data_IF_291740587276
#
_entry.id   IF_291740587276
#
_cell.length_a   1.000
_cell.length_b   1.000
_cell.length_c   1.000
_cell.angle_alpha   90.00
_cell.angle_beta   90.00
_cell.angle_gamma   90.00
#
_symmetry.space_group_name_H-M   'P 1'
#
loop_
_entity.id
_entity.type
_entity.pdbx_description
1 polymer ?
#
# COMPACT_ATOMS: atom_id res chain seq x y z
N UNK A 1 -6.30 0.56 -3.54
CA UNK A 1 -6.61 1.87 -2.65
C UNK A 1 -7.15 2.79 -3.84
N UNK A 2 -8.69 3.54 -3.72
CA UNK A 2 -8.19 4.52 -4.71
C UNK A 2 -8.56 5.70 -4.35
N UNK A 3 -7.88 6.95 -4.75
CA UNK A 3 -7.73 8.54 -5.23
C UNK A 3 -8.81 8.41 -6.03
N UNK A 4 -9.90 9.26 -5.64
CA UNK A 4 -11.00 10.21 -5.99
C UNK A 4 -10.54 11.27 -6.75
N UNK A 5 -9.71 11.96 -6.41
CA UNK A 5 -9.25 13.13 -7.09
C UNK A 5 -8.26 13.53 -6.86
N UNK A 6 -7.13 14.13 -7.51
CA UNK A 6 -5.77 15.12 -7.65
C UNK A 6 -5.77 15.95 -5.87
N UNK A 7 -4.64 14.99 -5.21
CA UNK A 7 -4.95 15.50 -3.41
C UNK A 7 -3.29 16.08 -3.65
N UNK A 8 -3.07 16.90 -3.08
CA UNK A 8 -1.61 17.87 -2.62
C UNK A 8 -1.82 17.80 -1.04
N UNK A 9 -1.06 16.87 -0.06
CA UNK A 9 -1.63 16.89 1.67
C UNK A 9 0.12 16.44 1.75
N UNK A 10 0.07 17.16 3.31
CA UNK A 10 1.05 16.50 4.17
C UNK A 10 1.16 15.21 4.82
N UNK A 11 2.26 14.61 4.40
CA UNK A 11 2.29 13.39 4.65
C UNK A 11 3.28 13.03 5.90
N UNK A 12 3.18 13.33 6.96
CA UNK A 12 4.66 13.23 8.01
C UNK A 12 5.84 14.04 7.72
N UNK A 13 7.06 13.25 7.95
CA UNK A 13 8.39 13.76 7.83
C UNK A 13 8.64 14.41 6.30
N UNK A 14 7.57 13.37 5.29
CA UNK A 14 7.83 13.59 3.75
C UNK A 14 7.20 14.91 3.60
N UNK A 15 6.67 15.97 4.46
CA UNK A 15 6.18 17.09 3.81
C UNK A 15 5.06 17.20 3.18
N UNK A 16 4.61 17.79 2.09
CA UNK A 16 3.88 17.45 1.01
C UNK A 16 4.15 16.89 -0.30
N UNK A 17 2.98 15.97 0.00
CA UNK A 17 3.26 14.90 -1.13
C UNK A 17 2.16 14.78 -2.63
N UNK A 18 2.19 15.08 -3.54
CA UNK A 18 1.24 15.16 -4.90
C UNK A 18 0.52 13.80 -4.98
N UNK A 19 -0.99 13.21 -5.03
CA UNK A 19 -1.31 12.25 -5.54
C UNK A 19 -2.31 12.45 -6.16
N UNK A 20 -2.20 12.07 -7.83
CA UNK A 20 -2.82 12.21 -8.93
C UNK A 20 -3.93 11.32 -8.48
N UNK A 21 -5.10 11.83 -9.27
CA UNK A 21 -6.35 10.81 -9.16
C UNK A 21 -5.84 9.48 -10.00
N UNK A 22 -6.73 8.42 -9.25
CA UNK A 22 -6.52 7.17 -9.52
C UNK A 22 -6.38 5.83 -8.53
N UNK A 23 -6.11 4.84 -8.85
CA UNK A 23 -6.00 3.55 -7.99
C UNK A 23 -4.07 3.43 -7.60
N UNK A 24 -3.91 2.93 -6.34
CA UNK A 24 -3.05 3.29 -5.79
C UNK A 24 -2.59 1.31 -4.99
N UNK A 25 -1.29 0.85 -5.01
CA UNK A 25 -1.23 0.05 -4.31
C UNK A 25 -0.57 -0.02 -3.20
N UNK A 26 -0.65 -0.19 -1.72
CA UNK A 26 0.48 -0.39 -0.85
C UNK A 26 0.70 -1.32 0.08
N UNK A 27 2.12 -1.78 -0.02
CA UNK A 27 3.10 -2.74 1.13
C UNK A 27 3.22 -2.62 2.00
N UNK A 28 2.92 -2.95 2.76
CA UNK A 28 2.97 -3.35 4.31
C UNK A 28 2.98 -4.33 5.07
N UNK A 29 3.67 -4.75 6.39
CA UNK A 29 3.97 -5.48 6.82
C UNK A 29 3.07 -5.67 8.26
N UNK A 30 2.60 -6.98 8.47
CA UNK A 30 1.45 -7.21 9.50
C UNK A 30 1.94 -8.81 10.45
N UNK A 31 2.80 -9.33 10.61
CA UNK A 31 3.14 -10.41 10.85
C UNK A 31 2.50 -11.25 11.97
N UNK A 32 1.99 -10.45 12.74
CA UNK A 32 0.74 -10.64 13.97
C UNK A 32 -0.73 -9.88 13.60
N UNK A 33 -1.92 -10.61 13.76
CA UNK A 33 -2.88 -9.86 13.80
C UNK A 33 -3.42 -9.31 12.28
N UNK A 34 -2.48 -9.96 11.20
CA UNK A 34 -2.90 -9.21 10.03
C UNK A 34 -4.17 -8.56 9.59
N UNK A 35 -5.37 -9.65 9.94
CA UNK A 35 -6.54 -9.02 9.87
C UNK A 35 -7.10 -7.83 10.29
N UNK A 36 -6.62 -7.79 11.91
CA UNK A 36 -7.08 -6.15 11.85
C UNK A 36 -6.12 -4.90 11.74
N UNK A 37 -4.66 -5.53 11.42
CA UNK A 37 -4.37 -4.68 10.61
C UNK A 37 -4.92 -3.94 9.58
N UNK A 38 -4.97 -5.19 8.47
CA UNK A 38 -6.00 -4.91 7.80
C UNK A 38 -7.43 -3.96 7.62
N UNK A 39 -8.30 -4.73 8.69
CA UNK A 39 -9.41 -3.65 9.07
C UNK A 39 -9.20 -1.92 9.73
N UNK A 40 -7.65 -1.70 10.28
CA UNK A 40 -7.35 -0.52 10.68
C UNK A 40 -7.49 0.00 9.48
N UNK A 41 -6.66 -0.11 8.35
CA UNK A 41 -5.98 0.50 7.31
C UNK A 41 -7.29 0.69 7.18
N UNK A 42 -8.62 0.15 6.83
CA UNK A 42 -9.58 0.32 6.40
C UNK A 42 -10.78 1.47 6.85
N UNK A 43 -10.52 2.17 8.44
CA UNK A 43 -10.71 3.07 9.20
C UNK A 43 -10.62 4.34 8.73
N UNK A 44 -11.54 5.34 8.54
CA UNK A 44 -11.02 6.72 8.38
C UNK A 44 -10.95 7.03 9.50
N UNK A 45 -11.44 7.35 10.77
CA UNK A 45 -11.37 8.19 12.21
C UNK A 45 -10.32 6.89 12.99
N UNK A 46 -9.12 7.16 13.02
CA UNK A 46 -7.87 6.74 13.82
C UNK A 46 -6.46 6.87 14.24
N UNK A 47 -6.27 6.91 14.62
CA UNK A 47 -4.94 7.60 15.55
C UNK A 47 -3.79 7.70 14.24
N UNK A 48 -3.79 9.11 13.22
CA UNK A 48 -2.71 9.15 12.85
C UNK A 48 -1.29 8.44 13.36
N UNK A 49 -0.87 7.29 12.57
CA UNK A 49 0.74 6.73 12.92
C UNK A 49 1.42 6.42 11.91
N UNK A 50 0.94 5.65 10.62
CA UNK A 50 2.16 5.36 9.34
C UNK A 50 1.51 6.93 8.62
N UNK A 51 2.63 6.63 7.70
CA UNK A 51 2.08 7.55 6.15
C UNK A 51 0.96 7.29 5.46
N UNK A 52 0.93 5.99 5.57
CA UNK A 52 -0.75 5.47 4.56
C UNK A 52 -2.10 5.93 5.06
N UNK A 53 -1.59 6.15 6.97
CA UNK A 53 -2.97 6.89 7.33
C UNK A 53 -3.22 8.15 6.67
N UNK A 54 -2.06 9.07 6.87
CA UNK A 54 -2.70 10.36 5.97
C UNK A 54 -3.70 10.64 4.76
N UNK A 55 -3.50 8.93 3.99
CA UNK A 55 -4.29 8.64 3.04
C UNK A 55 -5.88 8.35 3.35
N UNK A 56 -5.56 7.32 3.89
CA UNK A 56 -7.07 6.32 4.51
C UNK A 56 -7.69 6.82 5.29
N UNK A 57 -7.41 7.93 6.45
CA UNK A 57 -8.38 8.74 6.79
C UNK A 57 -9.27 9.75 6.39
N UNK A 58 -8.90 10.22 4.99
CA UNK A 58 -9.42 10.61 3.95
C UNK A 58 -10.94 10.28 3.10
N UNK A 59 -12.17 11.17 3.17
CA UNK A 59 -13.05 10.74 2.48
C UNK A 59 -13.05 10.46 1.64
N UNK A 60 -12.15 11.07 0.53
CA UNK A 60 -11.74 11.25 -1.09
C UNK A 60 -11.27 9.95 -0.91
N UNK A 61 -10.49 9.03 -0.32
CA UNK A 61 -9.94 7.72 -0.26
C UNK A 61 -10.30 6.79 0.04
N UNK A 62 -10.38 5.81 -0.96
CA UNK A 62 -11.16 4.71 -0.23
C UNK A 62 -10.30 3.30 -0.93
N UNK A 63 -10.32 2.42 0.55
CA UNK A 63 -9.46 1.05 0.71
C UNK A 63 -10.16 0.03 -0.23
N UNK A 64 -10.40 -0.63 -1.06
CA UNK A 64 -10.95 -1.30 -2.12
C UNK A 64 -10.58 -2.55 -1.72
N UNK A 65 -9.62 -3.24 -1.83
CA UNK A 65 -9.56 -4.44 -1.40
C UNK A 65 -8.16 -4.59 -1.26
N UNK A 66 -7.56 -5.85 -0.23
CA UNK A 66 -6.58 -6.37 0.38
C UNK A 66 -6.13 -7.81 0.39
N UNK A 67 -5.15 -8.11 0.20
CA UNK A 67 -4.65 -9.43 0.09
C UNK A 67 -3.39 -9.20 1.04
N UNK A 68 -3.40 -10.61 1.77
CA UNK A 68 -2.49 -10.96 2.68
C UNK A 68 -1.27 -11.90 2.77
N UNK A 69 -0.26 -11.99 2.72
CA UNK A 69 0.39 -12.56 2.90
C UNK A 69 1.35 -13.63 3.78
N UNK A 70 1.11 -14.79 4.97
CA UNK A 70 1.93 -14.81 5.67
C UNK A 70 3.32 -15.00 5.67
N UNK A 71 3.98 -13.90 5.44
CA UNK A 71 5.47 -13.75 5.54
C UNK A 71 6.62 -13.38 6.38
N UNK A 72 7.56 -13.45 6.68
CA UNK A 72 8.21 -12.62 7.22
C UNK A 72 8.64 -10.81 6.68
N UNK A 73 8.95 -9.95 7.57
CA UNK A 73 8.71 -8.83 7.91
C UNK A 73 9.70 -8.35 6.14
N UNK A 74 10.92 -9.00 6.06
CA UNK A 74 11.48 -8.93 4.98
C UNK A 74 10.25 -9.04 3.50
N UNK A 75 9.73 -9.71 3.57
CA UNK A 75 8.82 -9.28 2.04
C UNK A 75 8.28 -8.25 1.68
N UNK A 76 7.98 -7.28 2.47
CA UNK A 76 7.74 -6.24 2.89
C UNK A 76 8.51 -5.49 1.58
N UNK A 77 9.93 -5.16 1.39
CA UNK A 77 10.50 -4.82 0.35
C UNK A 77 10.48 -5.57 -1.05
N UNK A 78 10.96 -7.16 -0.67
CA UNK A 78 10.41 -8.23 -1.61
C UNK A 78 9.61 -8.03 -2.30
N UNK A 79 8.18 -7.85 -2.16
CA UNK A 79 7.25 -7.44 -3.08
C UNK A 79 7.26 -6.16 -3.23
N UNK A 80 7.55 -5.06 -2.46
CA UNK A 80 7.55 -3.53 -3.14
C UNK A 80 8.96 -3.53 -4.20
N UNK A 81 10.04 -3.96 -4.05
CA UNK A 81 10.60 -4.17 -5.57
C UNK A 81 9.70 -5.00 -6.68
N UNK A 82 8.91 -6.24 -6.60
CA UNK A 82 8.76 -6.59 -7.55
C UNK A 82 7.57 -5.74 -8.60
N UNK A 83 6.93 -4.60 -7.29
CA UNK A 83 6.12 -3.93 -7.93
C UNK A 83 6.80 -2.64 -8.80
N UNK A 84 7.85 -2.59 -8.53
CA UNK A 84 8.87 -1.33 -8.55
C UNK A 84 9.40 -1.62 -10.22
N UNK A 85 9.55 -3.28 -10.41
CA UNK A 85 10.21 -3.85 -11.78
C UNK A 85 8.99 -4.33 -12.75
N UNK A 86 8.12 -4.09 -12.20
CA UNK A 86 6.52 -3.68 -12.75
C UNK A 86 6.43 -2.62 -13.87
N UNK A 87 7.41 -1.35 -13.34
CA UNK A 87 7.23 -0.24 -13.95
C UNK A 87 6.38 0.88 -12.98
N UNK A 88 5.32 0.23 -11.99
CA UNK A 88 4.35 1.09 -11.64
C UNK A 88 5.00 2.53 -10.98
N UNK A 89 4.64 3.86 -11.05
CA UNK A 89 5.13 5.03 -10.60
C UNK A 89 5.06 4.74 -9.01
N UNK A 90 6.66 4.55 -8.47
CA UNK A 90 6.42 4.77 -6.81
C UNK A 90 5.86 6.57 -6.11
N UNK A 91 5.81 6.67 -5.37
CA UNK A 91 5.67 7.85 -4.28
C UNK A 91 6.77 7.72 -3.55
N UNK A 92 7.93 8.42 -3.71
CA UNK A 92 9.23 8.23 -3.39
C UNK A 92 8.85 8.58 -1.52
N UNK A 93 9.80 7.60 -0.94
CA UNK A 93 9.48 7.79 0.45
C UNK A 93 8.71 7.19 1.14
N UNK A 94 7.26 7.08 0.56
CA UNK A 94 6.21 6.63 1.17
C UNK A 94 6.12 5.19 1.82
N UNK A 95 6.70 5.27 3.19
CA UNK A 95 6.07 4.10 4.23
C UNK A 95 7.68 3.27 4.09
N UNK A 96 8.96 3.89 3.68
CA UNK A 96 9.85 3.39 3.14
C UNK A 96 10.63 4.20 3.97
N UNK A 97 10.80 4.85 5.08
CA UNK A 97 11.87 5.55 5.99
C UNK A 97 12.92 5.33 6.45
N UNK A 98 12.67 3.62 6.71
CA UNK A 98 13.17 3.20 8.08
C UNK A 98 13.73 1.76 7.12
N UNK A 99 13.50 1.63 5.53
CA UNK A 99 14.25 0.84 4.82
C UNK A 99 14.83 1.30 3.47
N UNK A 100 15.44 0.29 2.60
CA UNK A 100 16.32 1.00 1.83
C UNK A 100 14.79 1.02 0.46
N UNK A 101 14.09 0.39 0.91
CA UNK A 101 13.25 0.73 -0.53
C UNK A 101 13.07 2.17 -1.25
N UNK A 102 13.01 2.15 -2.67
CA UNK A 102 12.27 3.78 -2.75
C UNK A 102 10.83 3.84 -2.75
N UNK A 103 9.53 2.97 -2.50
CA UNK A 103 8.60 3.36 -1.59
C UNK A 103 7.61 1.88 -1.60
N UNK A 104 6.90 2.20 -0.99
CA UNK A 104 6.01 1.27 -0.26
C UNK A 104 4.56 1.35 -1.08
N UNK A 105 4.45 2.58 -2.01
CA UNK A 105 3.39 2.76 -2.36
C UNK A 105 3.11 3.22 -3.29
N UNK A 106 2.70 2.76 -4.57
CA UNK A 106 2.81 2.78 -6.12
C UNK A 106 1.23 3.25 -7.37
N UNK A 107 1.36 3.93 -7.47
CA UNK A 107 0.54 4.29 -8.81
C UNK A 107 0.24 3.29 -9.61
N UNK A 108 -0.82 2.19 -9.85
CA UNK A 108 -0.81 1.29 -10.68
C UNK A 108 -1.86 1.70 -11.94
N UNK A 109 -1.85 1.09 -12.82
CA UNK A 109 -2.79 0.80 -14.09
C UNK A 109 -3.06 -0.09 -14.66
N UNK A 110 -2.49 -1.47 -13.63
CA UNK A 110 -3.61 -2.58 -13.73
C UNK A 110 -3.96 -3.14 -12.75
N UNK A 111 -5.36 -4.13 -12.71
CA UNK A 111 -6.13 -4.97 -12.04
C UNK A 111 -5.39 -4.75 -10.98
N UNK A 112 -5.83 -4.86 -9.57
CA UNK A 112 -5.31 -5.43 -8.45
C UNK A 112 -5.20 -7.02 -7.95
N UNK A 113 -6.16 -7.72 -8.64
CA UNK A 113 -6.30 -9.00 -8.82
C UNK A 113 -5.44 -9.77 -9.71
N UNK A 114 -4.91 -9.11 -11.25
CA UNK A 114 -3.51 -9.43 -11.69
C UNK A 114 -1.99 -8.80 -11.30
N UNK A 115 -2.40 -8.10 -10.47
CA UNK A 115 -0.90 -7.56 -9.50
C UNK A 115 -0.33 -8.82 -8.64
N UNK A 116 -1.88 -9.41 -7.80
CA UNK A 116 -1.51 -10.36 -6.76
C UNK A 116 -1.32 -11.11 -7.14
N UNK A 117 -2.00 -11.91 -8.43
CA UNK A 117 -1.52 -13.10 -8.91
C UNK A 117 -0.09 -13.06 -9.16
N UNK A 118 0.50 -11.92 -10.46
CA UNK A 118 1.92 -11.87 -10.51
C UNK A 118 2.76 -11.54 -9.41
N UNK A 119 2.55 -11.40 -8.01
CA UNK A 119 3.50 -11.20 -7.20
C UNK A 119 3.49 -12.62 -6.66
N UNK A 120 2.01 -13.09 -6.65
CA UNK A 120 2.22 -14.27 -6.01
C UNK A 120 3.09 -15.64 -6.53
N UNK A 121 2.74 -15.66 -7.80
CA UNK A 121 3.90 -16.62 -8.62
C UNK A 121 5.24 -16.11 -8.42
N UNK A 122 5.74 -14.56 -8.50
CA UNK A 122 7.01 -14.46 -7.94
C UNK A 122 7.59 -15.02 -6.97
N UNK A 123 6.80 -14.58 -5.69
CA UNK A 123 7.30 -15.48 -4.79
C UNK A 123 6.74 -16.39 -3.90
N UNK A 124 6.48 -17.01 -4.90
CA UNK A 124 5.64 -18.79 -4.89
C UNK A 124 4.92 -18.81 -3.66
N UNK A 125 3.60 -18.04 -3.48
CA UNK A 125 3.09 -18.21 -2.16
C UNK A 125 1.62 -17.55 -2.24
N UNK A 126 0.62 -18.37 -1.86
CA UNK A 126 -1.09 -17.80 -2.65
C UNK A 126 -1.29 -17.10 -0.81
N UNK A 127 -2.21 -15.86 -1.49
CA UNK A 127 -2.67 -14.95 -0.95
C UNK A 127 -3.67 -15.19 0.04
N UNK A 128 -3.80 -14.69 1.04
CA UNK A 128 -5.26 -14.86 2.10
C UNK A 128 -6.20 -13.44 1.12
N UNK A 129 -6.77 -13.48 0.63
CA UNK A 129 -7.61 -11.88 0.51
C UNK A 129 -8.65 -11.84 1.44
N UNK A 130 -8.86 -10.89 1.36
CA UNK A 130 -9.57 -10.03 2.91
C UNK A 130 -10.47 -9.02 2.05
N UNK A 131 -11.77 -9.26 1.76
CA UNK A 131 -12.92 -8.14 1.28
C UNK A 131 -13.51 -7.50 2.22
N UNK A 132 -13.56 -6.06 1.68
CA UNK A 132 -13.58 -4.64 2.30
C UNK A 132 -15.83 -4.59 2.52
#
# INVERSE_FOLDING_TARGET
MMVERDLRIHVGSLGAVEFKKGYYIYVGSGQKNLEKRIQRHKRRIKKVKWHIDYLTTRSDVKVLKAAAYNLPKKYECIIADILRSMRFKPIRGFGSTDCGCISHLYKIDLDFDRIVDEVSDKIRTKPVELDS
#
